data_IF_836903330604
#
_entry.id   IF_836903330604
#
_cell.length_a   1.000
_cell.length_b   1.000
_cell.length_c   1.000
_cell.angle_alpha   90.00
_cell.angle_beta   90.00
_cell.angle_gamma   90.00
#
_symmetry.space_group_name_H-M   'P 1'
#
loop_
_entity.id
_entity.type
_entity.pdbx_description
1 polymer ?
#
# COMPACT_ATOMS: atom_id res chain seq x y z
N UNK A 1 -9.25 -3.17 12.44
CA UNK A 1 -7.45 -2.97 12.02
C UNK A 1 -7.04 -4.71 11.58
N UNK A 2 -6.51 -4.68 10.58
CA UNK A 2 -5.83 -5.92 10.22
C UNK A 2 -4.83 -6.34 11.12
N UNK A 3 -4.39 -7.12 11.96
CA UNK A 3 -3.69 -7.67 12.97
C UNK A 3 -3.35 -9.06 12.96
N UNK A 4 -1.70 -9.34 12.30
CA UNK A 4 -1.40 -11.05 12.87
C UNK A 4 -0.65 -10.86 14.34
N UNK A 5 -0.93 -11.98 14.43
CA UNK A 5 -0.10 -12.68 16.12
C UNK A 5 1.21 -13.30 15.22
N UNK A 6 2.18 -13.00 15.76
CA UNK A 6 3.42 -13.87 15.52
C UNK A 6 4.25 -13.92 17.01
N UNK A 7 5.03 -15.32 17.72
CA UNK A 7 5.55 -15.32 18.73
C UNK A 7 4.82 -14.77 19.97
N UNK A 8 3.51 -14.73 19.56
CA UNK A 8 2.50 -13.92 20.77
C UNK A 8 2.28 -12.26 20.80
N UNK A 9 3.33 -11.49 19.85
CA UNK A 9 3.42 -10.29 19.63
C UNK A 9 2.22 -9.89 18.59
N UNK A 10 1.33 -9.38 18.83
CA UNK A 10 0.61 -8.35 17.66
C UNK A 10 1.32 -7.67 16.50
N UNK A 11 1.01 -7.52 15.28
CA UNK A 11 1.93 -6.82 14.58
C UNK A 11 0.33 -6.14 13.41
N UNK A 12 0.35 -4.93 13.66
CA UNK A 12 -0.99 -4.57 13.04
C UNK A 12 0.11 -4.30 11.50
N UNK A 13 -0.90 -2.64 10.56
CA UNK A 13 -0.28 -2.76 9.37
C UNK A 13 -0.83 -3.50 8.60
N UNK A 14 -1.19 -3.70 7.20
CA UNK A 14 -1.26 -4.31 6.52
C UNK A 14 -0.24 -4.52 5.40
N UNK A 15 0.78 -3.39 5.03
CA UNK A 15 1.18 -3.18 4.37
C UNK A 15 2.92 -4.03 5.39
N UNK A 16 3.04 -3.84 6.63
CA UNK A 16 4.13 -4.04 7.70
C UNK A 16 3.94 -5.28 7.75
N UNK A 17 2.66 -6.40 7.69
CA UNK A 17 1.80 -7.79 8.03
C UNK A 17 2.70 -8.45 6.30
N UNK A 18 2.26 -7.56 5.21
CA UNK A 18 2.71 -8.55 3.85
C UNK A 18 4.48 -8.17 3.44
N UNK A 19 4.84 -7.40 4.07
CA UNK A 19 6.31 -7.58 3.95
C UNK A 19 7.30 -8.28 5.15
N UNK A 20 6.44 -8.56 5.76
CA UNK A 20 6.64 -9.73 6.68
C UNK A 20 6.52 -10.95 6.41
N UNK A 21 5.50 -11.51 6.03
CA UNK A 21 5.09 -12.40 5.12
C UNK A 21 6.29 -13.21 3.93
N UNK A 22 6.83 -11.62 3.08
CA UNK A 22 7.10 -11.46 1.93
C UNK A 22 8.71 -12.03 2.09
N UNK A 23 9.31 -12.05 3.58
CA UNK A 23 10.56 -12.53 3.83
C UNK A 23 10.52 -13.88 4.44
N UNK A 24 9.30 -14.05 5.00
CA UNK A 24 9.26 -15.33 5.45
C UNK A 24 9.01 -16.08 4.73
N UNK A 25 8.44 -16.07 3.11
CA UNK A 25 8.25 -16.94 2.17
C UNK A 25 9.21 -16.41 0.68
N UNK A 26 10.45 -15.80 0.72
CA UNK A 26 11.59 -15.23 0.20
C UNK A 26 10.46 -14.96 -1.15
N UNK A 27 9.89 -13.95 -0.94
CA UNK A 27 9.15 -13.24 -2.30
C UNK A 27 9.56 -11.92 -2.33
N UNK A 28 10.59 -11.39 -1.34
CA UNK A 28 10.70 -9.88 -0.59
C UNK A 28 12.46 -9.68 -1.91
N UNK A 29 12.22 -10.12 -2.42
CA UNK A 29 14.00 -9.86 -2.92
C UNK A 29 14.94 -10.77 -2.89
N UNK A 30 16.43 -10.93 -3.66
CA UNK A 30 17.48 -11.94 -3.38
C UNK A 30 18.56 -10.94 -2.30
N UNK A 31 18.49 -9.42 -2.48
CA UNK A 31 19.66 -8.78 -1.39
C UNK A 31 18.61 -7.33 -1.32
N UNK A 32 19.51 -6.31 -0.41
CA UNK A 32 18.96 -5.34 -0.20
C UNK A 32 18.32 -4.40 -1.70
N UNK A 33 18.67 -4.47 -2.35
CA UNK A 33 18.36 -3.80 -3.82
C UNK A 33 17.29 -3.88 -4.08
N UNK A 34 16.67 -5.43 -4.16
CA UNK A 34 15.80 -6.07 -4.90
C UNK A 34 14.60 -5.99 -4.03
N UNK A 35 14.55 -5.67 -2.71
CA UNK A 35 13.77 -5.62 -1.84
C UNK A 35 13.69 -4.31 -1.43
N UNK A 36 14.51 -3.06 -2.01
CA UNK A 36 14.27 -1.91 -2.33
C UNK A 36 13.08 -1.72 -3.79
N UNK A 37 13.28 -2.70 -4.50
CA UNK A 37 12.63 -2.44 -5.82
C UNK A 37 11.10 -2.98 -5.61
N UNK A 38 11.13 -3.66 -4.75
CA UNK A 38 9.71 -4.84 -4.56
C UNK A 38 8.78 -3.68 -3.31
N UNK A 39 9.42 -3.19 -2.51
CA UNK A 39 8.99 -2.16 -1.88
C UNK A 39 8.55 -0.82 -2.41
N UNK A 40 9.01 -0.43 -3.07
CA UNK A 40 8.93 0.57 -4.35
C UNK A 40 7.60 0.40 -5.18
N UNK A 41 7.49 -0.75 -5.75
CA UNK A 41 6.18 -1.33 -6.33
C UNK A 41 5.14 -1.48 -5.21
N UNK A 42 5.35 -1.99 -4.46
CA UNK A 42 4.23 -1.93 -3.31
C UNK A 42 3.43 -0.45 -2.79
N UNK A 43 4.47 -0.12 -2.63
CA UNK A 43 4.17 1.39 -2.16
C UNK A 43 3.50 2.23 -3.17
N UNK A 44 4.25 2.29 -4.37
CA UNK A 44 3.26 3.05 -5.35
C UNK A 44 1.72 3.29 -5.40
N UNK A 45 1.58 1.04 -5.74
CA UNK A 45 0.23 0.74 -5.64
C UNK A 45 -0.75 1.47 -4.36
N UNK A 46 -0.08 1.00 -3.02
CA UNK A 46 -0.75 1.55 -2.51
C UNK A 46 -0.84 2.69 -2.38
N UNK A 47 -0.38 4.00 -2.98
CA UNK A 47 -0.39 4.73 -3.13
C UNK A 47 -1.65 5.77 -3.97
N UNK A 48 -1.71 4.77 -5.30
CA UNK A 48 -2.31 5.01 -6.33
C UNK A 48 -3.53 4.42 -5.45
N UNK A 49 -3.77 3.30 -4.77
CA UNK A 49 -5.08 2.96 -4.35
C UNK A 49 -5.75 4.12 -3.11
N UNK A 50 -4.25 4.29 -2.33
CA UNK A 50 -5.32 5.59 -1.45
C UNK A 50 -6.16 6.82 -2.13
N UNK A 51 -5.62 7.17 -2.98
CA UNK A 51 -5.83 8.37 -4.27
C UNK A 51 -7.28 7.46 -4.48
N UNK A 52 -7.19 6.88 -5.52
CA UNK A 52 -8.27 5.59 -5.96
C UNK A 52 -9.27 6.62 -5.07
N UNK A 53 -9.44 5.62 -3.70
CA UNK A 53 -10.46 5.56 -2.53
C UNK A 53 -11.32 6.70 -2.00
N UNK A 54 -9.65 7.95 -2.03
CA UNK A 54 -10.59 9.47 -1.73
C UNK A 54 -10.95 9.70 -2.44
N UNK A 55 -11.19 9.47 -3.84
CA UNK A 55 -12.17 9.69 -5.28
C UNK A 55 -13.41 9.28 -5.37
N UNK A 56 -13.16 7.50 -4.86
CA UNK A 56 -14.57 6.83 -4.66
C UNK A 56 -15.10 7.19 -3.76
N UNK A 57 -15.01 7.69 -2.68
CA UNK A 57 -15.63 7.90 -1.67
C UNK A 57 -15.74 9.55 -1.09
N UNK A 58 -15.03 10.21 -1.77
CA UNK A 58 -15.66 11.97 -1.87
C UNK A 58 -16.91 12.03 -2.74
N UNK A 59 -17.71 12.68 -1.65
CA UNK A 59 -18.99 13.28 -1.84
C UNK A 59 -19.39 14.47 -2.90
N UNK A 60 -18.64 15.11 -2.25
CA UNK A 60 -18.64 16.60 -2.89
C UNK A 60 -18.16 16.28 -4.17
N UNK A 61 -19.82 16.81 -5.01
CA UNK A 61 -18.80 16.84 -6.95
C UNK A 61 -18.22 17.82 -7.08
N UNK A 62 -17.53 19.02 -6.98
CA UNK A 62 -17.00 19.49 -6.84
C UNK A 62 -15.46 19.30 -6.74
N UNK A 63 -14.95 18.90 -5.56
CA UNK A 63 -13.95 18.03 -4.89
C UNK A 63 -13.80 16.88 -5.93
N UNK A 64 -14.75 16.11 -6.02
CA UNK A 64 -14.39 14.54 -6.86
C UNK A 64 -14.07 14.98 -8.50
N UNK A 65 -14.42 16.41 -8.83
CA UNK A 65 -14.48 16.64 -10.44
C UNK A 65 -12.24 16.64 -10.15
N UNK A 66 -12.11 17.61 -8.94
CA UNK A 66 -10.79 18.34 -8.59
C UNK A 66 -9.82 16.76 -8.93
N UNK A 67 -10.65 16.19 -8.09
CA UNK A 67 -9.75 14.49 -7.48
C UNK A 67 -9.43 14.07 -8.76
N UNK A 68 -10.62 13.99 -9.77
CA UNK A 68 -10.36 12.90 -10.54
C UNK A 68 -9.52 14.24 -11.91
N UNK A 69 -9.22 15.07 -12.21
CA UNK A 69 -8.46 15.69 -12.70
C UNK A 69 -7.11 15.22 -12.47
N UNK A 70 -6.77 15.69 -10.83
CA UNK A 70 -5.34 15.57 -10.26
C UNK A 70 -5.29 13.60 -10.43
N UNK A 71 -5.97 12.66 -10.49
CA UNK A 71 -5.46 11.53 -10.52
C UNK A 71 -5.52 11.11 -12.14
N UNK A 72 -5.97 11.96 -13.36
CA UNK A 72 -5.08 11.56 -14.11
C UNK A 72 -4.29 12.33 -15.10
N UNK A 73 -4.01 13.35 -14.34
CA UNK A 73 -2.74 14.38 -15.14
C UNK A 73 -1.69 13.92 -14.22
N UNK A 74 -1.14 12.50 -13.58
CA UNK A 74 -0.37 12.63 -12.74
C UNK A 74 -0.32 11.09 -12.89
#
# INVERSE_FOLDING_TARGET
MLVVEYEGIKLPQSLAIARFLAKQFNLAGRDYFEQAKVDAVADTINDLLRKFLRLRFEKDKSKKQELMKKFFDE
#
